data_IF_172563820191
#
_entry.id   IF_172563820191
#
_cell.length_a   1.000
_cell.length_b   1.000
_cell.length_c   1.000
_cell.angle_alpha   90.00
_cell.angle_beta   90.00
_cell.angle_gamma   90.00
#
_symmetry.space_group_name_H-M   'P 1'
#
loop_
_entity.id
_entity.type
_entity.pdbx_description
1 polymer ?
#
# COMPACT_ATOMS: atom_id res chain seq x y z
N UNK A 1 43.79 -41.86 6.27
CA UNK A 1 43.68 -41.31 7.58
C UNK A 1 45.00 -41.35 8.50
N UNK A 2 45.74 -39.60 8.02
CA UNK A 2 46.17 -39.46 8.94
C UNK A 2 46.32 -39.65 10.54
N UNK A 3 47.46 -39.96 11.42
CA UNK A 3 46.86 -40.31 12.87
C UNK A 3 46.76 -39.29 13.70
N UNK A 4 46.72 -37.54 12.68
CA UNK A 4 46.52 -36.31 13.33
C UNK A 4 45.05 -36.17 13.17
N UNK A 5 44.41 -36.78 11.79
CA UNK A 5 42.82 -36.89 11.77
C UNK A 5 41.94 -37.68 12.11
N UNK A 6 42.92 -39.15 12.80
CA UNK A 6 42.24 -39.87 13.84
C UNK A 6 41.76 -39.02 15.41
N UNK A 7 43.26 -38.78 15.76
CA UNK A 7 42.60 -38.29 17.10
C UNK A 7 41.73 -36.84 17.57
N UNK A 8 41.76 -36.13 16.04
CA UNK A 8 41.07 -35.07 15.67
C UNK A 8 39.15 -35.44 16.33
N UNK A 9 39.11 -36.62 15.34
CA UNK A 9 37.76 -37.11 15.40
C UNK A 9 37.50 -38.26 16.22
N UNK A 10 38.22 -39.26 17.35
CA UNK A 10 38.36 -39.40 18.29
C UNK A 10 37.90 -39.04 19.30
N UNK A 11 38.39 -36.95 19.40
CA UNK A 11 37.98 -35.96 20.03
C UNK A 11 36.64 -35.67 19.95
N UNK A 12 36.05 -35.72 18.87
CA UNK A 12 34.81 -35.04 18.65
C UNK A 12 33.96 -36.02 18.83
N UNK A 13 34.57 -37.52 18.72
CA UNK A 13 33.49 -38.19 18.90
C UNK A 13 33.14 -38.60 20.90
N UNK A 14 33.98 -38.52 21.43
CA UNK A 14 34.32 -38.06 23.01
C UNK A 14 33.55 -36.93 23.33
N UNK A 15 33.57 -35.98 23.05
CA UNK A 15 32.73 -34.87 23.46
C UNK A 15 31.54 -34.48 22.64
N UNK A 16 31.10 -35.32 21.28
CA UNK A 16 30.07 -35.06 21.18
C UNK A 16 28.91 -35.95 20.37
N UNK A 17 29.12 -37.51 20.65
CA UNK A 17 28.72 -38.45 20.08
C UNK A 17 28.42 -38.54 18.52
N UNK A 18 28.20 -39.05 18.23
CA UNK A 18 27.83 -39.25 16.26
C UNK A 18 27.44 -38.22 15.64
N UNK A 19 27.28 -37.03 16.58
CA UNK A 19 26.74 -36.23 16.18
C UNK A 19 27.98 -35.02 15.59
N UNK A 20 28.87 -35.13 16.49
CA UNK A 20 30.11 -34.44 16.01
C UNK A 20 31.31 -35.13 14.92
N UNK A 21 30.37 -36.23 14.82
CA UNK A 21 31.46 -36.74 13.44
C UNK A 21 30.85 -36.00 12.05
N UNK A 22 29.86 -35.33 12.01
CA UNK A 22 29.20 -34.75 10.67
C UNK A 22 30.43 -33.64 9.89
N UNK A 23 30.22 -33.83 8.55
CA UNK A 23 31.18 -32.62 8.44
C UNK A 23 30.71 -31.42 8.43
N UNK A 24 31.14 -30.66 9.09
CA UNK A 24 30.59 -29.00 8.95
C UNK A 24 31.27 -28.50 8.09
N UNK A 25 30.97 -27.20 7.78
CA UNK A 25 31.30 -26.46 6.23
C UNK A 25 32.25 -25.94 7.08
N UNK A 26 33.46 -25.32 5.87
CA UNK A 26 34.27 -24.73 6.39
C UNK A 26 33.85 -23.13 7.27
N UNK A 27 33.92 -23.12 8.59
CA UNK A 27 33.58 -21.70 8.95
C UNK A 27 35.43 -21.25 8.78
N UNK A 28 34.69 -19.96 8.17
CA UNK A 28 36.06 -19.06 7.43
C UNK A 28 35.60 -17.90 8.61
N UNK A 29 36.92 -17.38 8.86
CA UNK A 29 37.08 -16.78 10.37
C UNK A 29 37.29 -15.50 10.23
N UNK A 30 37.32 -15.15 8.91
CA UNK A 30 37.86 -13.89 8.24
C UNK A 30 38.18 -13.40 6.82
N UNK A 31 37.01 -12.22 5.99
CA UNK A 31 38.31 -12.45 4.72
C UNK A 31 38.44 -11.05 5.08
N UNK A 32 40.36 -11.18 4.07
CA UNK A 32 40.91 -9.42 4.27
C UNK A 32 40.49 -8.46 3.73
N UNK A 33 39.59 -8.78 2.90
CA UNK A 33 39.04 -7.30 2.26
C UNK A 33 37.27 -7.36 2.41
N UNK A 34 37.15 -7.71 3.96
CA UNK A 34 35.23 -7.42 4.37
C UNK A 34 36.06 -5.75 4.78
N UNK A 35 34.54 -5.18 4.44
CA UNK A 35 33.81 -3.90 4.81
C UNK A 35 34.32 -3.54 5.64
N UNK A 36 34.72 -2.35 5.93
CA UNK A 36 35.32 -2.10 7.82
C UNK A 36 33.65 -1.91 8.73
N UNK A 37 33.34 -2.48 9.46
CA UNK A 37 31.97 -2.05 9.82
C UNK A 37 31.65 -0.35 9.91
N UNK A 38 32.16 -0.01 10.11
CA UNK A 38 31.91 1.74 10.52
C UNK A 38 31.84 2.26 8.70
N UNK A 39 32.10 1.78 7.99
CA UNK A 39 32.01 2.48 6.42
C UNK A 39 29.95 1.16 6.08
N UNK A 40 30.00 0.20 6.63
CA UNK A 40 29.01 -0.41 6.74
C UNK A 40 27.72 0.12 7.06
N UNK A 41 27.78 0.89 8.41
CA UNK A 41 27.08 2.05 8.88
C UNK A 41 27.00 3.15 8.55
N UNK A 42 28.29 3.63 7.60
CA UNK A 42 27.93 5.05 7.35
C UNK A 42 27.57 4.51 5.75
N UNK A 43 27.31 3.64 5.94
CA UNK A 43 26.52 2.81 4.26
C UNK A 43 24.92 3.05 4.34
N UNK A 44 24.69 2.64 5.36
CA UNK A 44 23.27 2.55 6.16
C UNK A 44 22.78 3.65 6.21
N UNK A 45 23.29 5.03 7.31
CA UNK A 45 23.19 5.86 7.44
C UNK A 45 23.14 6.85 6.20
N UNK A 46 24.00 7.28 5.61
CA UNK A 46 23.30 7.69 4.37
C UNK A 46 22.41 7.03 3.22
N UNK A 47 22.15 5.94 3.10
CA UNK A 47 21.18 5.47 2.67
C UNK A 47 19.87 5.75 3.38
N UNK A 48 19.45 6.09 4.22
CA UNK A 48 18.49 6.34 5.75
C UNK A 48 18.18 7.86 5.34
N UNK A 49 18.99 8.59 5.12
CA UNK A 49 19.50 10.13 5.06
C UNK A 49 19.25 10.27 3.80
N UNK A 50 18.76 9.68 2.74
CA UNK A 50 18.51 9.56 1.32
C UNK A 50 18.22 8.18 0.41
N UNK A 51 16.88 7.96 0.98
CA UNK A 51 16.32 6.30 0.37
C UNK A 51 16.55 6.61 -1.03
N UNK A 52 16.20 7.51 -1.72
CA UNK A 52 16.39 7.78 -3.03
C UNK A 52 17.26 7.58 -3.75
N UNK A 53 18.33 7.95 -3.58
CA UNK A 53 19.09 7.33 -4.27
C UNK A 53 19.92 5.82 -4.39
N UNK A 54 20.50 6.08 -5.49
CA UNK A 54 20.85 4.86 -5.80
C UNK A 54 22.42 4.31 -5.61
N UNK A 55 22.63 3.86 -5.79
CA UNK A 55 24.42 2.94 -5.07
C UNK A 55 25.48 3.67 -6.01
N UNK A 56 25.09 4.05 -7.21
CA UNK A 56 26.04 4.99 -7.88
C UNK A 56 26.03 6.38 -7.45
N UNK A 57 25.28 7.00 -6.79
CA UNK A 57 25.68 8.18 -5.90
C UNK A 57 25.96 8.21 -4.61
N UNK A 58 25.11 7.24 -3.84
CA UNK A 58 26.57 7.18 -2.31
C UNK A 58 27.43 6.51 -2.67
N UNK A 59 28.08 5.81 -3.66
CA UNK A 59 29.68 5.71 -3.98
C UNK A 59 30.07 6.84 -3.82
N UNK A 60 29.83 7.81 -4.64
CA UNK A 60 30.13 9.15 -5.34
C UNK A 60 30.47 10.63 -3.96
N UNK A 61 29.43 9.92 -2.78
CA UNK A 61 29.00 10.54 -2.04
C UNK A 61 30.37 10.35 -0.54
N UNK A 62 30.32 8.93 -1.00
CA UNK A 62 31.36 8.50 0.36
C UNK A 62 32.55 8.59 -0.31
N UNK A 63 32.94 8.71 -1.43
CA UNK A 63 34.13 8.77 -2.02
C UNK A 63 34.80 10.60 -1.97
N UNK A 64 33.79 11.73 -1.71
CA UNK A 64 34.03 12.95 -1.03
C UNK A 64 34.67 12.66 0.50
N UNK A 65 33.95 11.80 0.71
CA UNK A 65 34.08 11.59 2.53
C UNK A 65 35.10 10.73 2.55
N UNK A 66 36.19 10.38 1.72
CA UNK A 66 37.72 9.80 1.69
C UNK A 66 37.20 7.77 1.83
N UNK A 67 36.46 7.54 1.25
CA UNK A 67 35.90 6.27 1.71
C UNK A 67 35.54 5.53 0.11
N UNK A 68 36.17 4.20 0.27
CA UNK A 68 36.11 3.64 -1.18
C UNK A 68 35.33 2.98 -1.43
N UNK A 69 34.45 2.52 -1.67
CA UNK A 69 33.40 1.31 -2.08
C UNK A 69 32.70 1.42 -3.15
N UNK A 70 32.77 0.45 -3.80
CA UNK A 70 32.38 -0.04 -5.39
C UNK A 70 30.16 0.29 -4.94
N UNK A 71 29.81 0.67 -6.09
CA UNK A 71 28.21 0.68 -6.00
C UNK A 71 27.96 -1.01 -6.14
N UNK A 72 28.59 -1.58 -6.37
CA UNK A 72 27.88 -3.07 -6.67
C UNK A 72 28.32 -3.59 -5.15
N UNK A 73 29.34 -3.64 -4.25
CA UNK A 73 29.68 -3.77 -3.19
C UNK A 73 28.91 -3.15 -1.83
N UNK A 74 28.28 -2.06 -2.12
CA UNK A 74 26.99 -1.10 -1.79
C UNK A 74 25.57 -1.96 -1.89
N UNK A 75 25.60 -2.21 -2.66
CA UNK A 75 23.85 -3.03 -3.23
C UNK A 75 23.56 -4.33 -2.70
N UNK A 76 25.23 -4.85 -2.74
CA UNK A 76 25.19 -6.35 -1.69
C UNK A 76 25.12 -6.16 -0.39
N UNK A 77 26.00 -4.94 0.08
CA UNK A 77 25.97 -4.55 1.81
C UNK A 77 24.38 -4.31 1.94
N UNK A 78 23.64 -3.52 1.39
CA UNK A 78 21.89 -3.36 1.19
C UNK A 78 21.41 -4.54 1.45
N UNK A 79 21.51 -5.00 0.23
CA UNK A 79 20.84 -6.29 0.53
C UNK A 79 20.55 -7.22 1.60
N UNK A 80 22.22 -7.50 2.00
CA UNK A 80 22.11 -8.31 3.11
C UNK A 80 21.38 -7.69 4.66
N UNK A 81 21.43 -6.62 4.72
CA UNK A 81 20.99 -5.56 5.47
C UNK A 81 19.25 -5.18 5.65
N UNK A 82 18.68 -6.08 4.23
CA UNK A 82 17.29 -5.50 3.94
C UNK A 82 16.85 -4.24 3.75
N UNK A 83 17.92 -3.59 3.20
CA UNK A 83 17.60 -2.37 2.25
C UNK A 83 17.97 -2.40 0.69
N UNK A 84 17.98 -3.35 -0.07
CA UNK A 84 18.28 -3.38 -1.02
C UNK A 84 17.75 -2.23 -2.26
N UNK A 85 16.48 -2.86 -2.14
CA UNK A 85 15.77 -1.70 -2.80
C UNK A 85 15.11 -0.59 -2.40
N UNK A 86 14.76 0.45 -3.24
CA UNK A 86 14.17 1.90 -2.40
C UNK A 86 12.92 1.66 -1.48
N UNK A 87 11.97 0.51 -1.75
CA UNK A 87 11.23 0.38 -1.17
C UNK A 87 11.27 -0.28 0.38
N UNK A 88 12.80 -0.88 0.66
CA UNK A 88 13.16 -1.09 1.93
C UNK A 88 13.65 -0.51 2.75
N UNK A 89 14.37 1.29 1.96
CA UNK A 89 15.10 2.27 2.76
C UNK A 89 13.88 2.85 2.74
N UNK A 90 12.84 2.63 2.30
CA UNK A 90 11.61 3.97 2.88
C UNK A 90 11.36 3.23 4.12
N UNK A 91 10.96 1.86 3.94
CA UNK A 91 9.96 1.14 5.27
C UNK A 91 10.92 1.20 6.68
N UNK A 92 12.31 0.92 5.78
CA UNK A 92 13.30 0.97 6.93
C UNK A 92 13.36 2.35 7.57
N UNK A 93 13.19 3.36 7.21
CA UNK A 93 13.00 4.73 7.35
C UNK A 93 11.61 5.33 8.08
N UNK A 94 10.67 4.39 7.87
CA UNK A 94 9.48 5.03 8.58
C UNK A 94 9.38 4.07 9.71
N UNK A 95 9.86 2.81 9.80
CA UNK A 95 10.27 2.26 10.97
C UNK A 95 11.00 2.86 11.99
N UNK A 96 11.84 4.12 12.09
CA UNK A 96 12.72 4.61 12.58
C UNK A 96 11.94 5.67 12.98
N UNK A 97 11.38 6.25 11.99
CA UNK A 97 10.25 7.52 12.42
C UNK A 97 9.32 6.94 13.44
N UNK A 98 8.51 6.07 13.29
CA UNK A 98 7.43 5.58 14.07
C UNK A 98 7.54 5.29 15.47
N UNK A 99 9.18 5.66 15.84
CA UNK A 99 9.55 5.46 17.41
C UNK A 99 9.90 6.40 17.93
N UNK A 100 10.07 7.92 16.80
CA UNK A 100 10.06 9.24 17.29
C UNK A 100 9.32 10.58 16.61
N UNK A 101 8.35 10.58 17.03
CA UNK A 101 7.77 11.95 16.76
C UNK A 101 8.48 13.21 15.87
N UNK A 102 9.01 13.27 14.96
CA UNK A 102 9.34 14.00 14.25
C UNK A 102 8.56 14.88 13.23
N UNK A 103 8.96 16.81 13.23
CA UNK A 103 8.53 17.29 12.23
C UNK A 103 9.61 17.11 10.86
N UNK A 104 8.32 16.58 9.72
CA UNK A 104 9.06 17.41 8.68
C UNK A 104 9.71 18.22 7.67
N UNK A 105 10.69 18.15 6.97
CA UNK A 105 10.93 19.36 6.26
C UNK A 105 9.92 19.66 4.65
N UNK A 106 10.15 21.13 4.44
CA UNK A 106 9.15 21.09 3.59
C UNK A 106 9.31 20.24 2.38
N UNK A 107 10.56 20.09 1.52
CA UNK A 107 11.05 19.23 0.91
C UNK A 107 10.91 17.31 1.02
N UNK A 108 10.71 17.51 2.10
CA UNK A 108 10.87 15.87 2.12
C UNK A 108 9.11 15.46 2.09
N UNK A 109 7.92 16.62 2.34
CA UNK A 109 6.55 16.58 2.24
C UNK A 109 6.75 16.81 1.26
N UNK A 110 7.20 17.53 0.48
CA UNK A 110 6.69 17.58 -1.06
C UNK A 110 7.65 16.22 -2.03
N UNK A 111 7.98 15.63 -1.55
CA UNK A 111 8.33 14.15 -2.07
C UNK A 111 7.88 12.93 -1.46
N UNK A 112 7.01 13.13 -0.54
CA UNK A 112 6.20 12.20 0.12
C UNK A 112 4.90 12.34 -0.26
N UNK A 113 4.37 13.72 -0.80
CA UNK A 113 3.33 14.15 -1.24
C UNK A 113 3.14 13.70 -2.90
N UNK A 114 4.52 13.56 -3.51
CA UNK A 114 4.87 13.00 -4.78
C UNK A 114 4.62 11.15 -5.01
N UNK A 115 4.97 10.67 -3.93
CA UNK A 115 4.81 9.35 -4.01
C UNK A 115 3.63 8.71 -3.40
N UNK A 116 2.82 9.18 -2.59
CA UNK A 116 1.42 8.98 -1.83
C UNK A 116 0.29 10.24 -2.40
N UNK A 117 -0.47 10.21 -3.52
CA UNK A 117 -1.24 11.15 -3.80
C UNK A 117 -1.81 11.95 -2.12
N UNK A 118 -2.66 11.02 -1.55
CA UNK A 118 -3.14 10.92 -0.45
C UNK A 118 -2.36 11.09 0.73
N UNK A 119 -1.30 11.71 0.77
CA UNK A 119 -0.45 12.30 1.36
C UNK A 119 -0.50 14.21 1.32
N UNK A 120 -0.94 14.34 -0.04
CA UNK A 120 -0.59 16.09 -0.39
C UNK A 120 -2.12 16.43 -0.22
N UNK A 121 -3.56 15.94 0.46
CA UNK A 121 -4.50 16.09 -0.13
C UNK A 121 -5.12 16.18 1.79
N UNK A 122 -4.17 16.65 3.26
CA UNK A 122 -4.79 17.20 4.32
C UNK A 122 -5.44 17.85 4.46
N UNK A 123 -6.48 18.84 3.31
CA UNK A 123 -7.72 19.56 3.22
C UNK A 123 -8.64 19.06 2.66
N UNK A 124 -8.50 17.48 2.63
CA UNK A 124 -9.49 16.70 2.36
C UNK A 124 -9.75 15.77 3.58
N UNK A 125 -9.93 15.86 4.46
CA UNK A 125 -9.85 15.25 5.63
C UNK A 125 -10.93 15.13 6.04
N UNK A 126 -11.77 13.90 6.33
CA UNK A 126 -13.60 13.90 7.21
C UNK A 126 -12.93 13.79 8.64
N UNK A 127 -13.71 14.31 9.28
CA UNK A 127 -13.52 14.02 10.71
C UNK A 127 -14.67 12.80 11.17
N UNK A 128 -15.16 12.65 10.88
CA UNK A 128 -15.83 11.42 10.96
C UNK A 128 -15.98 10.42 9.92
N UNK A 129 -16.26 9.07 10.33
CA UNK A 129 -16.72 8.16 9.30
C UNK A 129 -18.35 8.31 8.24
N UNK A 130 -18.09 7.94 7.24
CA UNK A 130 -19.06 8.78 6.10
C UNK A 130 -19.46 10.31 5.98
N UNK A 131 -18.68 11.41 7.00
CA UNK A 131 -18.72 12.53 6.44
C UNK A 131 -18.19 12.94 4.82
N UNK A 132 -17.55 12.39 4.12
CA UNK A 132 -17.22 12.18 2.92
C UNK A 132 -16.61 11.24 2.33
N UNK A 133 -16.96 11.08 1.34
CA UNK A 133 -16.66 9.49 0.38
C UNK A 133 -15.74 10.02 -0.97
N UNK A 134 -15.13 9.61 -1.49
CA UNK A 134 -14.68 9.49 -2.57
C UNK A 134 -15.15 8.63 -3.70
N UNK A 135 -15.38 8.71 -4.64
CA UNK A 135 -16.23 7.61 -5.54
C UNK A 135 -15.22 8.11 -7.20
N UNK A 136 -14.95 6.62 -7.76
CA UNK A 136 -14.61 6.73 -8.64
C UNK A 136 -14.90 5.33 -9.99
N UNK A 137 -14.59 5.43 -11.51
CA UNK A 137 -15.17 4.73 -12.04
C UNK A 137 -13.71 4.75 -13.11
N UNK A 138 -13.18 2.99 -12.47
CA UNK A 138 -11.76 2.83 -12.83
C UNK A 138 -12.15 1.19 -13.82
N UNK A 139 -11.68 1.49 -15.14
CA UNK A 139 -11.55 0.73 -16.28
C UNK A 139 -10.78 -0.72 -15.87
N UNK A 140 -10.95 -1.72 -15.77
CA UNK A 140 -10.30 -2.94 -15.36
C UNK A 140 -9.95 -3.40 -16.88
N UNK A 141 -11.02 -3.63 -17.49
CA UNK A 141 -10.08 -4.59 -18.91
C UNK A 141 -11.05 -5.05 -20.14
N UNK A 142 -10.88 -5.67 -20.58
CA UNK A 142 -11.85 -6.09 -22.08
C UNK A 142 -11.68 -7.65 -21.82
N UNK A 143 -12.83 -8.09 -20.84
CA UNK A 143 -13.01 -9.50 -20.87
C UNK A 143 -13.54 -10.49 -22.36
N UNK A 144 -13.03 -11.21 -22.34
CA UNK A 144 -13.45 -12.22 -23.54
C UNK A 144 -14.34 -12.49 -23.18
N UNK A 145 -15.72 -12.75 -24.14
CA UNK A 145 -17.01 -13.05 -23.96
C UNK A 145 -17.96 -12.04 -23.40
N UNK A 146 -17.57 -11.15 -22.53
CA UNK A 146 -18.24 -10.25 -21.38
C UNK A 146 -17.79 -8.61 -22.50
N UNK A 147 -16.94 -8.62 -22.52
CA UNK A 147 -16.83 -6.98 -23.16
C UNK A 147 -15.85 -6.47 -21.74
N UNK A 148 -16.12 -5.58 -22.12
CA UNK A 148 -15.22 -3.81 -21.31
C UNK A 148 -16.17 -3.92 -19.81
N UNK A 149 -15.21 -3.96 -18.72
CA UNK A 149 -15.40 -3.71 -17.21
C UNK A 149 -14.94 -3.43 -16.96
N UNK A 150 -15.77 -2.41 -15.84
CA UNK A 150 -15.37 -1.33 -15.30
C UNK A 150 -15.47 -1.28 -13.79
N UNK A 151 -14.24 -1.23 -12.67
CA UNK A 151 -14.97 -1.02 -11.29
C UNK A 151 -15.36 0.21 -11.50
N UNK A 152 -16.62 0.49 -10.21
CA UNK A 152 -17.61 1.46 -9.56
C UNK A 152 -16.66 1.67 -8.26
N UNK A 153 -15.99 2.37 -7.80
CA UNK A 153 -15.34 2.25 -6.35
C UNK A 153 -16.26 3.41 -5.27
N UNK A 154 -16.26 3.30 -4.28
CA UNK A 154 -15.99 4.30 -3.29
C UNK A 154 -15.52 3.71 -2.32
N UNK A 155 -14.92 4.67 -1.47
CA UNK A 155 -13.93 4.61 -0.30
C UNK A 155 -14.49 5.92 0.43
N UNK A 156 -13.80 5.45 1.66
CA UNK A 156 -14.27 6.54 3.20
C UNK A 156 -12.96 7.14 3.40
N UNK A 157 -13.01 8.53 3.61
CA UNK A 157 -11.98 9.20 3.64
C UNK A 157 -11.90 9.52 5.21
N UNK A 158 -11.94 8.53 6.06
CA UNK A 158 -11.99 8.78 7.12
C UNK A 158 -11.18 7.48 7.65
N UNK A 159 -11.90 6.20 7.53
CA UNK A 159 -11.40 4.89 7.54
C UNK A 159 -10.16 3.96 6.47
N UNK A 160 -10.11 4.81 5.16
CA UNK A 160 -10.14 4.08 3.92
C UNK A 160 -11.14 2.55 3.82
N UNK A 161 -12.13 2.68 4.24
CA UNK A 161 -12.97 1.75 3.71
C UNK A 161 -13.51 1.73 2.16
N UNK A 162 -13.40 0.31 1.91
CA UNK A 162 -13.89 0.78 0.69
C UNK A 162 -15.08 -0.61 0.26
N UNK A 163 -15.04 -0.17 -0.85
CA UNK A 163 -16.71 -0.47 -1.73
C UNK A 163 -16.20 -0.61 -2.90
N UNK A 164 -16.93 -1.96 -3.89
CA UNK A 164 -16.75 -2.22 -5.26
C UNK A 164 -17.61 -2.66 -6.25
N UNK A 165 -18.29 -2.12 -6.93
CA UNK A 165 -19.01 -2.64 -7.72
C UNK A 165 -18.85 -3.21 -9.49
N UNK A 166 -18.39 -4.16 -10.00
CA UNK A 166 -18.49 -4.43 -11.48
C UNK A 166 -19.20 -4.55 -12.65
N UNK A 167 -19.07 -3.45 -12.97
CA UNK A 167 -20.24 -3.73 -14.51
C UNK A 167 -19.51 -3.52 -15.81
N UNK A 168 -20.14 -3.83 -16.73
CA UNK A 168 -20.05 -3.75 -18.21
C UNK A 168 -20.35 -2.54 -18.66
N UNK A 169 -20.62 -1.12 -17.77
CA UNK A 169 -20.80 -0.37 -18.06
C UNK A 169 -20.53 0.86 -17.27
N UNK A 170 -20.19 1.76 -17.81
CA UNK A 170 -19.73 3.18 -17.16
C UNK A 170 -20.89 4.36 -17.27
N UNK A 171 -22.13 3.80 -17.32
CA UNK A 171 -23.67 4.51 -17.14
C UNK A 171 -23.76 5.07 -15.64
N UNK A 172 -24.14 5.83 -15.26
CA UNK A 172 -24.89 6.86 -14.19
C UNK A 172 -25.60 5.29 -12.81
N UNK A 173 -26.51 4.56 -13.70
CA UNK A 173 -27.23 3.59 -13.21
C UNK A 173 -26.45 3.20 -11.88
N UNK A 174 -25.08 2.59 -12.75
CA UNK A 174 -23.98 1.48 -11.98
C UNK A 174 -22.91 2.56 -11.10
N UNK A 175 -22.98 3.84 -11.51
CA UNK A 175 -22.32 4.33 -10.05
C UNK A 175 -23.10 4.33 -9.39
N UNK A 176 -24.99 4.50 -9.27
CA UNK A 176 -25.72 4.44 -8.03
C UNK A 176 -25.63 3.09 -7.33
N UNK A 177 -25.66 2.30 -8.21
CA UNK A 177 -25.63 1.07 -7.50
C UNK A 177 -24.70 0.42 -6.70
N UNK A 178 -23.54 0.84 -6.68
CA UNK A 178 -22.60 0.81 -5.23
C UNK A 178 -23.40 1.89 -4.21
N UNK A 179 -23.63 2.85 -4.37
CA UNK A 179 -24.25 3.58 -3.14
C UNK A 179 -25.42 2.78 -3.09
N UNK A 180 -26.27 2.23 -3.29
CA UNK A 180 -27.59 1.95 -2.99
C UNK A 180 -27.39 0.85 -2.15
N UNK A 181 -26.77 -0.29 -2.71
CA UNK A 181 -26.55 -2.13 -2.60
C UNK A 181 -25.58 -2.08 -1.54
N UNK A 182 -24.78 -1.02 -1.56
CA UNK A 182 -23.31 -1.34 -0.65
C UNK A 182 -23.01 -0.32 0.44
N UNK A 183 -23.03 1.12 -0.07
CA UNK A 183 -22.31 2.04 0.48
C UNK A 183 -23.53 2.31 1.80
N UNK A 184 -24.35 3.04 1.34
CA UNK A 184 -25.72 3.02 2.09
C UNK A 184 -26.02 2.53 2.97
N UNK A 185 -26.47 0.82 3.18
CA UNK A 185 -27.05 0.31 3.70
C UNK A 185 -25.49 -0.53 4.93
N UNK A 186 -24.54 0.19 4.30
CA UNK A 186 -23.33 -0.42 5.44
C UNK A 186 -23.55 0.63 6.66
N UNK A 187 -23.33 1.86 6.17
CA UNK A 187 -23.68 3.51 6.96
C UNK A 187 -24.88 3.14 7.71
N UNK A 188 -25.69 2.89 7.34
CA UNK A 188 -27.20 2.78 8.56
C UNK A 188 -27.27 1.57 9.46
N UNK A 189 -26.26 0.79 8.62
CA UNK A 189 -26.51 -0.43 10.28
C UNK A 189 -25.38 0.11 11.55
N UNK A 190 -24.22 1.17 10.97
CA UNK A 190 -23.38 1.70 12.01
C UNK A 190 -24.18 2.88 12.67
N UNK A 191 -25.88 3.12 12.27
CA UNK A 191 -26.21 4.55 12.59
C UNK A 191 -25.20 5.99 12.30
N UNK A 192 -24.55 5.61 11.06
CA UNK A 192 -23.93 6.83 10.44
C UNK A 192 -24.58 7.36 9.38
N UNK A 193 -24.36 9.15 9.42
CA UNK A 193 -25.34 9.45 8.21
C UNK A 193 -23.64 9.40 6.94
N UNK A 194 -24.37 9.57 5.82
CA UNK A 194 -23.54 9.59 4.66
C UNK A 194 -23.20 11.63 4.26
N UNK A 195 -22.02 12.09 4.46
CA UNK A 195 -22.33 13.34 4.40
C UNK A 195 -22.63 14.00 2.65
N UNK A 196 -21.18 13.94 2.21
CA UNK A 196 -20.92 14.15 1.30
C UNK A 196 -20.23 13.01 0.15
N UNK A 197 -20.36 13.32 -1.26
CA UNK A 197 -19.43 11.77 -2.18
C UNK A 197 -18.90 13.17 -3.06
N UNK A 198 -17.65 13.08 -2.81
CA UNK A 198 -16.71 13.76 -4.06
C UNK A 198 -16.30 13.40 -5.12
N UNK A 199 -16.49 13.30 -6.58
CA UNK A 199 -16.57 12.57 -7.54
C UNK A 199 -15.51 13.72 -8.52
N UNK A 200 -15.07 13.33 -9.87
CA UNK A 200 -14.75 13.88 -10.68
C UNK A 200 -15.59 14.43 -11.35
N UNK A 201 -15.55 15.02 -12.73
CA UNK A 201 -16.62 15.28 -13.80
C UNK A 201 -16.71 14.55 -14.78
N UNK A 202 -16.55 13.16 -14.74
CA UNK A 202 -16.76 12.03 -14.96
C UNK A 202 -18.12 11.90 -16.14
N UNK A 203 -19.16 11.71 -16.66
CA UNK A 203 -20.57 11.35 -17.56
C UNK A 203 -21.08 10.63 -16.60
N UNK A 204 -20.61 9.65 -15.83
CA UNK A 204 -21.11 8.71 -14.58
C UNK A 204 -21.90 9.57 -13.65
N UNK A 205 -20.98 10.63 -13.09
CA UNK A 205 -21.33 11.37 -12.31
C UNK A 205 -22.02 12.87 -12.37
N UNK A 206 -21.66 13.59 -13.48
CA UNK A 206 -22.44 14.66 -13.85
C UNK A 206 -23.24 14.92 -15.27
N UNK A 207 -24.14 15.42 -15.22
CA UNK A 207 -24.48 15.34 -16.63
C UNK A 207 -25.74 17.07 -16.65
N UNK A 208 -26.55 16.60 -17.25
CA UNK A 208 -27.94 17.41 -17.31
C UNK A 208 -28.65 17.67 -16.34
N UNK A 209 -28.96 18.68 -15.94
CA UNK A 209 -30.10 18.98 -14.67
C UNK A 209 -30.75 17.86 -14.19
N UNK A 210 -31.00 16.40 -14.85
CA UNK A 210 -32.21 15.17 -14.33
C UNK A 210 -30.80 13.97 -14.63
N UNK A 211 -29.57 14.54 -14.05
CA UNK A 211 -28.63 13.22 -14.41
C UNK A 211 -28.91 12.82 -13.04
N UNK A 212 -28.95 11.25 -13.51
CA UNK A 212 -29.59 10.33 -12.42
C UNK A 212 -28.24 10.53 -11.12
N UNK A 213 -27.38 10.13 -11.43
CA UNK A 213 -26.16 10.22 -10.01
C UNK A 213 -26.85 11.90 -9.12
N UNK A 214 -26.88 12.34 -9.66
CA UNK A 214 -26.90 14.05 -8.55
C UNK A 214 -28.38 13.87 -8.20
N UNK A 215 -29.62 13.64 -8.77
CA UNK A 215 -30.58 13.07 -8.52
C UNK A 215 -30.89 12.28 -7.47
N UNK A 216 -30.18 10.76 -7.87
CA UNK A 216 -30.10 9.96 -6.90
C UNK A 216 -29.41 10.45 -5.38
N UNK A 217 -28.48 11.59 -5.49
CA UNK A 217 -27.27 12.58 -4.06
C UNK A 217 -28.27 13.06 -3.65
N UNK A 218 -29.34 13.58 -4.34
CA UNK A 218 -30.15 14.77 -3.59
C UNK A 218 -31.22 13.99 -2.95
N UNK A 219 -31.91 13.13 -3.54
CA UNK A 219 -33.09 12.62 -2.91
C UNK A 219 -32.87 11.50 -1.44
N UNK A 220 -31.30 11.24 -1.34
CA UNK A 220 -31.00 10.99 0.24
C UNK A 220 -29.98 11.75 1.04
N UNK A 221 -30.23 13.46 0.49
CA UNK A 221 -29.69 14.47 1.24
C UNK A 221 -28.13 14.25 1.69
N UNK A 222 -27.24 13.56 0.18
CA UNK A 222 -25.93 13.50 -0.06
C UNK A 222 -25.13 14.73 -0.67
N UNK A 223 -24.67 15.78 -0.03
CA UNK A 223 -24.08 16.81 -0.89
C UNK A 223 -22.95 15.94 -2.01
N UNK A 224 -23.24 16.63 -3.19
CA UNK A 224 -22.14 15.85 -4.41
C UNK A 224 -20.69 16.87 -4.51
N UNK A 225 -19.90 16.86 -3.87
CA UNK A 225 -18.70 17.63 -4.30
C UNK A 225 -17.67 17.21 -5.30
N UNK A 226 -17.34 18.02 -5.95
CA UNK A 226 -16.67 17.85 -7.50
C UNK A 226 -15.10 18.49 -7.26
N UNK A 227 -14.37 17.33 -7.88
CA UNK A 227 -12.90 17.87 -7.96
C UNK A 227 -12.47 19.22 -8.82
N UNK A 228 -12.23 20.40 -8.84
CA UNK A 228 -11.56 21.51 -9.92
C UNK A 228 -11.38 20.99 -11.22
N UNK A 229 -11.73 21.25 -12.18
CA UNK A 229 -11.24 21.08 -13.50
C UNK A 229 -9.86 21.46 -13.34
N UNK A 230 -9.11 20.22 -14.10
CA UNK A 230 -7.68 20.22 -14.31
C UNK A 230 -6.86 20.28 -12.67
N UNK A 231 -7.51 19.59 -12.01
CA UNK A 231 -6.84 19.66 -10.81
C UNK A 231 -6.88 18.17 -10.41
N UNK A 232 -5.95 17.45 -10.80
CA UNK A 232 -5.96 16.21 -10.23
C UNK A 232 -5.73 15.74 -8.74
N UNK A 233 -5.53 16.29 -7.97
CA UNK A 233 -4.60 16.29 -6.65
C UNK A 233 -6.08 16.12 -5.94
N UNK A 234 -7.47 15.99 -6.04
CA UNK A 234 -8.17 15.91 -5.07
C UNK A 234 -9.27 14.32 -4.79
N UNK A 235 -8.83 12.98 -5.35
CA UNK A 235 -9.18 12.03 -5.18
C UNK A 235 -8.33 11.61 -4.87
N UNK A 236 -7.09 11.51 -3.95
CA UNK A 236 -5.98 10.48 -3.97
C UNK A 236 -6.29 9.41 -2.71
N UNK A 237 -7.42 9.47 -2.58
CA UNK A 237 -7.88 8.65 -1.69
C UNK A 237 -8.17 6.98 -2.45
N UNK A 238 -9.34 7.44 -3.22
CA UNK A 238 -9.75 6.28 -4.50
C UNK A 238 -8.88 5.87 -5.36
N UNK A 239 -7.94 6.46 -5.53
CA UNK A 239 -6.71 6.61 -6.67
C UNK A 239 -5.56 5.76 -6.07
N UNK A 240 -5.30 5.87 -4.56
CA UNK A 240 -4.54 4.66 -3.95
C UNK A 240 -5.41 3.58 -3.71
N UNK A 241 -6.43 3.25 -4.01
CA UNK A 241 -7.26 2.00 -3.46
C UNK A 241 -7.41 1.18 -4.93
N UNK A 242 -7.55 1.75 -6.01
CA UNK A 242 -7.74 2.03 -7.06
C UNK A 242 -6.16 0.65 -7.91
N UNK A 243 -4.95 1.90 -7.50
CA UNK A 243 -3.62 1.01 -7.51
C UNK A 243 -3.12 0.12 -6.73
N UNK A 244 -3.89 0.09 -5.38
CA UNK A 244 -3.79 -1.36 -4.71
C UNK A 244 -4.86 -2.72 -5.00
N UNK A 245 -5.90 -2.44 -5.64
CA UNK A 245 -6.84 -3.61 -6.13
C UNK A 245 -6.35 -4.18 -7.54
N UNK A 246 -5.94 -3.03 -7.87
CA UNK A 246 -5.22 -3.74 -9.40
C UNK A 246 -4.13 -4.68 -9.38
N UNK A 247 -3.34 -4.05 -8.43
CA UNK A 247 -2.36 -4.85 -8.38
C UNK A 247 -2.08 -6.17 -7.60
N UNK A 248 -3.36 -6.06 -6.51
CA UNK A 248 -3.60 -7.33 -5.17
C UNK A 248 -4.58 -7.96 -5.66
N UNK A 249 -5.36 -7.45 -6.63
CA UNK A 249 -6.64 -8.65 -7.10
C UNK A 249 -6.50 -8.70 -8.56
N UNK A 250 -6.50 -8.20 -9.19
CA UNK A 250 -7.13 -7.89 -10.91
C UNK A 250 -5.83 -8.43 -11.29
N UNK A 251 -4.69 -7.90 -10.99
CA UNK A 251 -3.45 -8.95 -11.68
C UNK A 251 -3.31 -10.17 -11.67
N UNK A 252 -3.88 -10.60 -10.28
CA UNK A 252 -3.09 -11.98 -9.15
C UNK A 252 -4.58 -12.50 -10.11
N UNK A 253 -6.03 -12.45 -10.12
CA UNK A 253 -6.56 -12.79 -9.96
C UNK A 253 -7.12 -13.17 -11.94
N UNK A 254 -6.93 -12.64 -13.10
CA UNK A 254 -6.76 -12.44 -13.97
C UNK A 254 -5.60 -13.47 -14.89
N UNK A 255 -4.39 -13.68 -13.89
CA UNK A 255 -3.58 -14.48 -14.05
C UNK A 255 -3.86 -16.10 -13.80
N UNK A 256 -4.67 -16.15 -12.99
CA UNK A 256 -5.00 -17.92 -12.04
C UNK A 256 -6.43 -18.68 -12.81
N UNK A 257 -7.15 -17.15 -13.38
CA UNK A 257 -8.99 -17.58 -13.18
C UNK A 257 -9.00 -17.10 -14.65
N UNK A 258 -10.09 -18.08 -15.25
CA UNK A 258 -10.55 -17.23 -16.53
C UNK A 258 -12.07 -17.49 -15.99
N UNK A 259 -12.35 -15.68 -16.24
CA UNK A 259 -14.09 -15.52 -15.56
C UNK A 259 -14.84 -15.61 -17.41
N UNK A 260 -15.55 -16.38 -16.93
CA UNK A 260 -16.85 -16.49 -18.16
C UNK A 260 -18.21 -15.34 -17.99
N UNK A 261 -18.08 -14.93 -16.56
CA UNK A 261 -19.54 -13.52 -16.45
C UNK A 261 -18.20 -12.72 -15.31
N UNK A 262 -19.37 -11.72 -15.47
CA UNK A 262 -18.38 -10.32 -14.78
C UNK A 262 -18.90 -10.88 -13.25
N UNK A 263 -20.25 -11.24 -13.05
CA UNK A 263 -20.81 -12.06 -11.98
C UNK A 263 -20.02 -12.82 -11.11
N UNK A 264 -18.84 -13.51 -11.44
CA UNK A 264 -18.33 -14.49 -10.90
C UNK A 264 -16.60 -14.00 -10.64
N UNK A 265 -16.41 -13.15 -11.58
CA UNK A 265 -15.32 -11.59 -11.16
C UNK A 265 -15.74 -11.12 -9.75
N UNK A 266 -17.32 -10.59 -9.53
CA UNK A 266 -17.52 -9.89 -8.44
C UNK A 266 -17.66 -10.61 -7.16
N UNK A 267 -18.09 -11.82 -7.01
CA UNK A 267 -18.07 -12.59 -6.07
C UNK A 267 -16.79 -12.91 -5.57
N UNK A 268 -16.13 -13.01 -6.18
CA UNK A 268 -14.02 -13.00 -5.75
C UNK A 268 -13.47 -11.72 -5.32
N UNK A 269 -14.18 -10.70 -6.10
CA UNK A 269 -14.22 -9.22 -5.59
C UNK A 269 -14.52 -8.57 -4.05
N UNK A 270 -15.69 -9.59 -4.04
CA UNK A 270 -16.29 -9.39 -2.72
C UNK A 270 -15.68 -10.07 -1.52
N UNK A 271 -14.72 -11.33 -1.95
CA UNK A 271 -14.09 -12.00 -1.22
C UNK A 271 -12.41 -10.91 -0.35
N UNK A 272 -12.26 -10.47 -1.54
CA UNK A 272 -11.31 -9.99 -1.47
C UNK A 272 -11.32 -7.93 -0.82
N UNK A 273 -12.52 -7.62 -1.23
CA UNK A 273 -12.90 -6.79 0.01
C UNK A 273 -13.40 -7.07 1.32
N UNK A 274 -13.94 -8.22 1.83
CA UNK A 274 -13.82 -8.65 3.32
C UNK A 274 -12.48 -8.84 3.74
N UNK A 275 -11.56 -8.81 3.35
CA UNK A 275 -10.39 -9.07 3.38
C UNK A 275 -9.25 -7.68 3.50
N UNK A 276 -9.66 -7.26 2.48
CA UNK A 276 -8.94 -5.32 2.53
C UNK A 276 -9.26 -4.57 3.51
N UNK A 277 -10.80 -4.88 3.88
CA UNK A 277 -11.54 -4.16 4.72
C UNK A 277 -11.45 -4.71 6.74
N UNK A 278 -11.22 -5.68 6.63
CA UNK A 278 -11.56 -6.55 7.83
C UNK A 278 -9.92 -7.56 8.24
N UNK A 279 -9.12 -7.55 7.34
CA UNK A 279 -8.03 -8.17 7.75
C UNK A 279 -6.32 -7.90 7.41
N UNK A 280 -6.58 -7.26 6.23
CA UNK A 280 -5.45 -6.21 5.92
C UNK A 280 -5.14 -5.04 6.56
N UNK A 281 -3.92 -5.04 7.11
CA UNK A 281 -3.55 -3.75 7.67
C UNK A 281 -2.99 -2.57 7.35
N UNK A 282 -3.71 -1.28 7.71
CA UNK A 282 -3.28 -0.02 6.47
C UNK A 282 -2.38 0.53 7.24
N UNK A 283 -0.88 0.94 6.75
CA UNK A 283 -0.31 1.70 7.16
C UNK A 283 -0.18 3.19 6.99
N UNK A 284 -1.53 3.81 6.60
CA UNK A 284 -1.09 4.94 6.40
C UNK A 284 -1.53 5.62 7.15
N UNK A 285 -1.28 7.20 7.36
CA UNK A 285 -1.27 7.75 8.57
C UNK A 285 -2.67 7.75 9.16
N UNK A 286 -4.23 7.49 8.71
CA UNK A 286 -5.08 7.27 9.26
C UNK A 286 -5.42 6.42 10.00
N UNK A 287 -4.93 4.73 9.38
CA UNK A 287 -4.97 3.70 10.02
C UNK A 287 -4.20 3.60 10.68
N UNK A 288 -2.65 4.01 10.72
CA UNK A 288 -1.79 3.61 11.70
C UNK A 288 -1.77 2.36 11.98
N UNK A 289 -1.53 1.10 10.70
CA UNK A 289 -1.37 -0.35 10.67
C UNK A 289 -2.88 -0.97 11.64
N UNK A 290 -3.65 -0.04 11.86
CA UNK A 290 -5.20 -0.67 11.78
C UNK A 290 -5.81 -0.98 10.45
N UNK A 291 -7.14 -1.92 11.04
CA UNK A 291 -7.96 -2.34 10.05
C UNK A 291 -8.74 -1.42 9.48
N UNK A 292 -9.04 -0.93 8.24
CA UNK A 292 -10.38 -0.11 7.95
C UNK A 292 -11.16 -0.09 9.14
N UNK A 293 -11.77 -1.14 9.39
CA UNK A 293 -13.32 -1.72 10.15
C UNK A 293 -13.16 -1.46 11.34
N UNK A 294 -11.28 -1.28 11.80
CA UNK A 294 -11.56 -1.17 13.24
C UNK A 294 -11.16 0.34 13.79
N UNK A 295 -10.83 1.30 12.55
CA UNK A 295 -10.91 2.56 12.34
C UNK A 295 -12.71 3.21 12.78
N UNK A 296 -13.00 2.97 12.09
CA UNK A 296 -14.84 2.73 11.86
C UNK A 296 -14.86 2.17 13.30
N UNK A 297 -15.19 1.27 13.79
CA UNK A 297 -15.33 0.90 14.89
C UNK A 297 -15.15 1.62 16.26
N UNK A 298 -13.66 2.00 16.11
CA UNK A 298 -13.19 3.22 17.36
C UNK A 298 -13.67 4.20 17.73
N UNK A 299 -14.36 4.92 16.37
CA UNK A 299 -15.26 6.25 16.22
C UNK A 299 -16.43 5.80 16.93
N UNK A 300 -17.10 4.58 16.68
CA UNK A 300 -18.72 4.62 16.63
C UNK A 300 -18.35 3.99 18.45
N UNK A 301 -17.77 3.47 18.95
CA UNK A 301 -17.52 2.94 20.24
C UNK A 301 -16.98 4.33 21.28
N UNK A 302 -16.59 5.12 20.72
CA UNK A 302 -16.63 6.38 21.38
C UNK A 302 -18.15 7.65 21.54
N UNK A 303 -18.29 7.58 20.42
CA UNK A 303 -19.93 8.26 20.55
C UNK A 303 -20.79 7.82 21.58
N UNK A 304 -20.85 6.41 21.49
CA UNK A 304 -21.75 5.42 22.54
C UNK A 304 -21.63 5.38 24.21
#
# INVERSE_FOLDING_TARGET
MDRTSFYEWKRRFQTQGFEGLKDLPPIHRSHPQTTPPETVERIKALTLEHPAYGCNRIEAMLTLEGRRVSAITIQKILNENGLGTRYDRWLALEKANAETRIELTGEQVAFLEKLNPAFRERHVESQAPGELLCADTFFVGSLKGIGKVYLHAVVDTYGSYAFGFLHVSKQPEAAVAVLHNDVLPFYRTLDLPVGAVLTDNGREFCGTDTHPYELYLELNGIEHRRTKVRTPRTNGFVERFNGTVLDEFFRVKMRETFYETVEALQDDLDLWLVHYNTERPHLGYRNQGRRPIETIKSFVSQEA
#
